data_IF_882273853711
#
_entry.id   IF_882273853711
#
_cell.length_a   1.000
_cell.length_b   1.000
_cell.length_c   1.000
_cell.angle_alpha   90.00
_cell.angle_beta   90.00
_cell.angle_gamma   90.00
#
_symmetry.space_group_name_H-M   'P 1'
#
loop_
_entity.id
_entity.type
_entity.pdbx_description
1 polymer ?
#
# COMPACT_ATOMS: atom_id res chain seq x y z
N UNK A 1 -12.80 -31.04 -0.41
CA UNK A 1 -12.82 -30.58 0.89
C UNK A 1 -14.24 -29.37 0.93
N UNK A 2 -14.54 -29.47 1.99
CA UNK A 2 -15.37 -28.14 2.21
C UNK A 2 -15.11 -26.77 1.87
N UNK A 3 -15.84 -25.62 1.36
CA UNK A 3 -15.63 -24.42 1.01
C UNK A 3 -15.13 -23.91 2.23
N UNK A 4 -14.51 -23.20 2.95
CA UNK A 4 -14.36 -22.56 3.87
C UNK A 4 -15.18 -21.06 3.68
N UNK A 5 -15.88 -20.96 4.98
CA UNK A 5 -16.53 -19.35 4.51
C UNK A 5 -16.02 -18.03 5.74
N UNK A 6 -15.59 -17.07 5.13
CA UNK A 6 -14.77 -15.70 5.39
C UNK A 6 -15.38 -15.66 6.74
N UNK A 7 -16.99 -15.59 6.78
CA UNK A 7 -17.58 -15.48 8.01
C UNK A 7 -16.83 -16.26 9.29
N UNK A 8 -16.21 -17.42 9.30
CA UNK A 8 -15.96 -18.54 10.19
C UNK A 8 -14.34 -17.70 10.84
N UNK A 9 -13.83 -16.97 9.71
CA UNK A 9 -12.54 -16.67 10.22
C UNK A 9 -13.13 -14.98 10.77
N UNK A 10 -13.81 -14.39 10.60
CA UNK A 10 -13.98 -12.73 11.33
C UNK A 10 -14.69 -13.24 12.82
N UNK A 11 -14.95 -14.28 13.17
CA UNK A 11 -15.16 -15.01 14.57
C UNK A 11 -13.87 -15.44 14.81
N UNK A 12 -12.99 -16.05 14.50
CA UNK A 12 -12.18 -16.80 14.60
C UNK A 12 -10.81 -15.66 14.87
N UNK A 13 -10.94 -15.54 16.16
CA UNK A 13 -9.93 -14.19 16.62
C UNK A 13 -8.47 -14.00 15.82
N UNK A 14 -8.12 -13.34 14.64
CA UNK A 14 -6.99 -13.16 13.81
C UNK A 14 -6.02 -12.29 14.57
N UNK A 15 -5.07 -12.98 15.33
CA UNK A 15 -4.14 -12.32 15.47
C UNK A 15 -3.42 -10.44 14.80
N UNK A 16 -3.28 -9.68 15.43
CA UNK A 16 -2.73 -8.23 14.58
C UNK A 16 -1.38 -9.11 13.81
N UNK A 17 -0.63 -8.45 12.82
CA UNK A 17 0.10 -9.03 11.95
C UNK A 17 -0.78 -10.56 11.32
N UNK A 18 -1.79 -10.72 10.68
CA UNK A 18 -1.68 -12.21 10.32
C UNK A 18 -1.80 -11.36 8.95
N UNK A 19 -1.18 -12.15 7.85
CA UNK A 19 -0.76 -11.87 6.38
C UNK A 19 -2.36 -13.02 5.79
N UNK A 20 -2.48 -11.76 4.56
CA UNK A 20 -3.54 -12.64 3.53
C UNK A 20 -2.92 -11.95 2.16
N UNK A 21 -3.89 -12.38 1.74
CA UNK A 21 -3.58 -11.81 0.06
C UNK A 21 -4.94 -11.78 -0.42
N UNK A 22 -5.11 -10.56 -0.82
CA UNK A 22 -6.76 -9.93 -1.70
C UNK A 22 -6.71 -10.77 -2.93
N UNK A 23 -7.97 -10.99 -3.21
CA UNK A 23 -8.51 -11.72 -4.66
C UNK A 23 -7.53 -10.85 -6.12
N UNK A 24 -6.99 -9.25 -5.86
CA UNK A 24 -6.06 -8.67 -6.64
C UNK A 24 -5.23 -8.99 -6.52
N UNK A 25 -4.62 -10.13 -5.69
CA UNK A 25 -3.10 -10.56 -5.40
C UNK A 25 -2.45 -9.63 -4.82
N UNK A 26 -2.74 -8.35 -3.80
CA UNK A 26 -2.39 -7.42 -3.13
C UNK A 26 -2.12 -7.85 -1.67
N UNK A 27 -1.18 -8.04 -1.28
CA UNK A 27 -0.39 -8.31 0.42
C UNK A 27 -0.56 -7.54 1.46
N UNK A 28 -1.23 -8.28 2.56
CA UNK A 28 -1.63 -6.96 3.36
C UNK A 28 -1.43 -7.83 4.99
N UNK A 29 -1.25 -7.15 5.90
CA UNK A 29 -1.48 -7.65 7.52
C UNK A 29 -2.52 -7.12 8.04
N UNK A 30 -2.99 -7.66 9.10
CA UNK A 30 -4.39 -7.16 9.47
C UNK A 30 -3.62 -6.57 10.85
N UNK A 31 -4.22 -5.11 11.17
CA UNK A 31 -3.56 -4.51 11.66
C UNK A 31 -4.83 -4.64 13.40
N UNK A 32 -6.13 -4.35 12.55
CA UNK A 32 -7.58 -4.11 13.14
C UNK A 32 -8.66 -5.39 12.65
N UNK A 33 -9.64 -5.12 13.25
CA UNK A 33 -10.98 -6.00 12.12
C UNK A 33 -11.29 -5.01 11.44
N UNK A 34 -10.91 -4.02 11.30
CA UNK A 34 -11.60 -2.56 10.22
C UNK A 34 -10.22 -1.94 9.61
N UNK A 35 -8.56 -2.30 9.96
CA UNK A 35 -7.67 -1.90 9.65
C UNK A 35 -6.62 -2.79 9.16
N UNK A 36 -6.29 -2.51 7.73
CA UNK A 36 -5.02 -3.15 7.15
C UNK A 36 -3.72 -2.31 7.46
N UNK A 37 -2.11 -3.13 6.91
CA UNK A 37 -1.46 -2.59 6.45
C UNK A 37 -0.51 -3.12 5.22
N UNK A 38 0.15 -2.79 4.60
CA UNK A 38 1.11 -3.11 3.80
C UNK A 38 1.69 -4.55 4.24
N UNK A 39 1.96 -5.58 3.50
CA UNK A 39 2.72 -6.49 3.81
C UNK A 39 4.48 -6.48 3.02
N UNK A 40 4.20 -5.40 2.08
CA UNK A 40 5.44 -5.64 1.41
C UNK A 40 6.34 -4.59 1.92
N UNK A 41 7.86 -4.94 1.66
CA UNK A 41 8.59 -4.30 2.05
C UNK A 41 9.23 -3.60 0.91
N UNK A 42 9.53 -2.17 1.11
CA UNK A 42 10.13 -1.53 -0.13
C UNK A 42 11.50 -1.67 0.10
N UNK A 43 11.96 -2.52 -1.09
CA UNK A 43 13.55 -2.78 -1.47
C UNK A 43 14.34 -1.14 -1.49
N UNK A 44 15.56 -1.54 -0.37
CA UNK A 44 16.66 -0.57 -0.49
C UNK A 44 16.73 0.61 -1.46
N UNK A 45 15.64 1.72 -1.53
CA UNK A 45 16.25 2.53 -1.96
C UNK A 45 17.56 3.48 -2.15
N UNK A 46 17.80 3.72 -3.14
CA UNK A 46 19.40 4.69 -2.77
C UNK A 46 18.58 5.96 -2.51
N UNK A 47 18.33 6.46 -1.41
CA UNK A 47 17.85 7.95 -1.15
C UNK A 47 18.63 8.80 -1.31
N UNK A 48 20.59 8.94 -1.75
CA UNK A 48 21.99 9.65 -1.42
C UNK A 48 20.98 11.07 -1.93
N UNK A 49 21.86 11.93 -1.33
CA UNK A 49 21.37 13.51 -1.49
C UNK A 49 20.40 13.66 -2.78
N UNK A 50 19.33 13.71 -2.27
CA UNK A 50 18.49 14.48 -3.37
C UNK A 50 18.72 16.20 -3.15
N UNK A 51 19.71 16.39 -4.30
CA UNK A 51 20.32 17.33 -4.80
C UNK A 51 20.38 17.69 -6.18
N UNK A 52 19.69 16.53 -6.69
CA UNK A 52 19.56 17.02 -8.13
C UNK A 52 17.79 16.34 -8.55
N UNK A 53 17.15 17.63 -9.23
CA UNK A 53 15.74 17.11 -9.61
C UNK A 53 15.70 15.53 -10.53
N UNK A 54 16.87 15.73 -10.87
CA UNK A 54 16.08 14.37 -11.81
C UNK A 54 16.36 13.35 -11.74
N UNK A 55 16.67 12.70 -10.01
CA UNK A 55 16.97 12.07 -9.09
C UNK A 55 15.86 11.92 -8.33
N UNK A 56 15.05 12.83 -8.20
CA UNK A 56 13.83 12.95 -7.20
C UNK A 56 12.68 12.88 -8.36
N UNK A 57 12.92 13.24 -9.51
CA UNK A 57 11.66 12.71 -10.84
C UNK A 57 11.65 10.81 -10.73
N UNK A 58 13.11 10.51 -10.68
CA UNK A 58 12.98 9.01 -10.88
C UNK A 58 12.89 8.22 -9.64
N UNK A 59 12.88 8.88 -8.35
CA UNK A 59 12.45 8.08 -6.70
C UNK A 59 11.17 8.28 -7.07
N UNK A 60 9.87 9.26 -7.79
CA UNK A 60 8.81 9.69 -7.77
C UNK A 60 8.62 8.42 -8.55
N UNK A 61 9.11 7.98 -10.08
CA UNK A 61 8.73 7.30 -10.55
C UNK A 61 8.99 6.22 -10.20
N UNK A 62 9.35 4.90 -9.90
CA UNK A 62 10.33 4.17 -9.15
C UNK A 62 8.96 3.95 -7.80
N UNK A 63 8.38 4.95 -6.68
CA UNK A 63 7.67 4.65 -5.95
C UNK A 63 6.14 4.52 -6.24
N UNK A 64 5.94 5.24 -7.52
CA UNK A 64 4.66 5.00 -8.42
C UNK A 64 4.31 3.51 -8.62
N UNK A 65 5.42 3.10 -9.55
CA UNK A 65 6.02 1.74 -9.95
C UNK A 65 5.69 0.81 -8.63
N UNK A 66 6.20 0.71 -7.83
CA UNK A 66 6.29 -0.31 -6.34
C UNK A 66 4.93 -0.77 -6.20
N UNK A 67 4.40 1.05 -5.87
CA UNK A 67 2.89 1.04 -5.34
C UNK A 67 2.15 0.33 -6.58
N UNK A 68 2.16 0.17 -7.92
CA UNK A 68 1.80 -0.30 -8.89
C UNK A 68 1.29 -1.99 -8.71
N UNK A 69 2.79 -2.13 -9.27
CA UNK A 69 3.38 -3.51 -9.06
C UNK A 69 2.82 -4.30 -7.49
N UNK A 70 2.69 -4.09 -6.77
CA UNK A 70 2.30 -4.27 -5.06
C UNK A 70 0.65 -4.21 -4.97
N UNK A 71 -0.07 -3.07 -6.26
CA UNK A 71 -1.27 -3.64 -6.28
C UNK A 71 -1.95 -3.02 -4.38
N UNK A 72 -0.71 -1.63 -4.05
CA UNK A 72 -1.33 -0.92 -3.10
C UNK A 72 -2.65 0.40 -3.01
N UNK A 73 -2.48 0.70 -4.17
CA UNK A 73 -3.72 1.48 -4.77
C UNK A 73 -4.56 0.67 -6.21
N UNK A 74 -5.91 0.76 -5.60
CA UNK A 74 -6.53 0.60 -7.40
C UNK A 74 -6.07 1.38 -8.62
N UNK A 75 -6.80 0.64 -9.58
CA UNK A 75 -6.49 1.22 -10.95
C UNK A 75 -6.56 2.26 -11.58
N UNK A 76 -7.49 2.96 -11.01
CA UNK A 76 -7.96 4.15 -10.80
C UNK A 76 -7.30 5.17 -10.67
N UNK A 77 -6.82 4.82 -9.14
CA UNK A 77 -5.78 5.55 -8.05
C UNK A 77 -4.39 5.27 -9.16
N UNK A 78 -4.17 4.12 -9.51
CA UNK A 78 -2.86 4.11 -10.02
C UNK A 78 -2.95 4.64 -11.79
N UNK A 79 -3.80 5.38 -12.44
CA UNK A 79 -3.87 5.91 -13.06
C UNK A 79 -3.60 7.27 -12.95
N UNK A 80 -4.16 7.92 -12.29
CA UNK A 80 -4.00 8.88 -11.07
C UNK A 80 -2.30 9.44 -11.03
N UNK A 81 -2.03 8.78 -10.23
CA UNK A 81 -0.65 9.03 -9.61
C UNK A 81 0.28 9.07 -11.07
N UNK A 82 0.24 7.54 -12.05
CA UNK A 82 1.05 8.23 -12.99
C UNK A 82 0.64 9.02 -14.16
N UNK A 83 -0.22 9.95 -14.05
CA UNK A 83 -0.87 10.55 -15.34
C UNK A 83 -0.75 12.12 -14.85
N UNK A 84 -2.25 12.57 -14.09
CA UNK A 84 -1.90 13.94 -13.31
C UNK A 84 -1.13 14.38 -12.22
N UNK A 85 -1.20 13.23 -11.33
CA UNK A 85 -0.30 14.11 -9.88
C UNK A 85 1.48 13.46 -10.57
N UNK A 86 1.98 12.63 -11.34
CA UNK A 86 3.10 12.91 -12.22
C UNK A 86 3.49 14.18 -12.66
N UNK A 87 2.39 14.99 -13.52
CA UNK A 87 3.28 16.25 -14.38
C UNK A 87 2.70 17.27 -13.34
N UNK A 88 1.89 16.94 -12.18
CA UNK A 88 1.72 17.98 -11.04
C UNK A 88 3.19 18.06 -10.18
N UNK A 89 3.49 17.21 -10.23
CA UNK A 89 4.89 17.17 -9.28
C UNK A 89 6.21 17.42 -10.11
N UNK A 90 6.41 17.24 -10.83
CA UNK A 90 7.03 17.56 -12.06
C UNK A 90 7.30 19.23 -11.93
N UNK A 91 5.97 19.89 -12.12
CA UNK A 91 5.56 21.42 -11.94
C UNK A 91 5.71 21.70 -11.18
N UNK A 92 6.47 21.30 -9.69
CA UNK A 92 6.58 22.08 -8.24
C UNK A 92 8.01 22.69 -8.28
N UNK A 93 7.58 24.05 -8.33
CA UNK A 93 9.22 25.11 -8.77
C UNK A 93 10.01 24.98 -7.57
N UNK A 94 9.64 24.79 -5.79
CA UNK A 94 9.95 24.47 -5.06
C UNK A 94 10.31 22.78 -4.64
N UNK A 95 11.57 23.07 -4.22
CA UNK A 95 12.48 21.55 -4.02
C UNK A 95 11.78 20.66 -2.60
N UNK A 96 11.45 21.66 -1.85
CA UNK A 96 10.98 20.90 -0.78
C UNK A 96 9.58 20.62 -0.55
N UNK A 97 8.85 21.34 -1.54
CA UNK A 97 7.16 20.29 -2.03
C UNK A 97 7.60 19.41 -2.66
N UNK A 98 8.63 19.09 -3.57
CA UNK A 98 9.07 18.03 -4.16
C UNK A 98 9.15 17.02 -3.01
N UNK A 99 10.50 17.13 -2.08
CA UNK A 99 10.30 16.38 -1.05
C UNK A 99 9.16 15.78 0.09
N UNK A 100 8.48 16.85 0.42
CA UNK A 100 7.19 16.68 0.68
C UNK A 100 6.19 15.51 0.50
N UNK A 101 6.55 15.30 -0.97
CA UNK A 101 5.34 14.34 -2.04
C UNK A 101 5.96 13.00 -2.21
N UNK A 102 7.24 12.90 -1.79
CA UNK A 102 8.07 11.47 -1.66
C UNK A 102 8.24 11.28 -0.73
N UNK A 103 7.94 12.06 0.71
CA UNK A 103 7.66 11.38 1.72
C UNK A 103 6.29 10.69 2.18
N UNK A 104 5.62 12.05 1.54
CA UNK A 104 4.20 11.36 1.66
C UNK A 104 4.58 9.35 0.56
N UNK A 105 4.62 9.20 -0.74
CA UNK A 105 4.75 8.45 -1.24
C UNK A 105 5.59 6.94 0.13
N UNK A 106 6.72 7.69 0.30
CA UNK A 106 6.64 6.46 0.90
C UNK A 106 6.81 6.22 2.16
N UNK A 107 5.96 6.98 2.88
CA UNK A 107 4.93 6.57 4.32
C UNK A 107 4.12 5.83 3.48
N UNK A 108 3.53 5.76 2.28
CA UNK A 108 2.96 4.89 1.61
C UNK A 108 2.90 3.58 1.59
N UNK A 109 4.48 3.58 0.96
CA UNK A 109 5.21 2.11 0.62
C UNK A 109 5.82 1.61 1.70
N UNK A 110 5.79 2.41 3.05
CA UNK A 110 6.05 1.80 4.21
C UNK A 110 5.13 0.89 4.88
N UNK A 111 4.01 1.11 4.71
CA UNK A 111 2.83 0.71 5.47
C UNK A 111 2.74 1.34 6.75
N UNK A 112 2.74 2.61 6.54
CA UNK A 112 2.28 3.32 7.82
C UNK A 112 1.22 3.79 7.34
N UNK A 113 0.19 3.97 8.48
CA UNK A 113 -1.72 4.08 7.94
C UNK A 113 -1.82 5.40 8.06
N UNK A 114 -0.62 6.09 7.55
CA UNK A 114 -1.05 7.84 7.69
C UNK A 114 -0.59 8.44 6.88
N UNK A 115 0.17 7.92 5.56
CA UNK A 115 0.44 8.65 4.32
C UNK A 115 -0.55 8.71 3.10
N UNK A 116 -1.56 9.40 3.40
CA UNK A 116 -2.78 9.82 2.47
C UNK A 116 -3.22 11.11 3.03
N UNK A 117 -3.14 11.02 4.41
CA UNK A 117 -4.04 12.59 5.02
C UNK A 117 -3.08 13.67 4.57
N UNK A 118 -1.87 13.75 4.08
CA UNK A 118 -1.23 15.24 3.63
C UNK A 118 -1.53 15.28 2.40
N UNK A 119 -1.82 13.95 1.05
CA UNK A 119 -1.74 14.75 -0.09
C UNK A 119 -3.19 15.10 -0.09
N UNK A 120 -3.48 15.12 0.85
CA UNK A 120 -5.35 16.03 0.79
C UNK A 120 -4.83 17.49 0.91
N UNK A 121 -3.72 17.64 1.51
CA UNK A 121 -3.78 19.54 2.08
C UNK A 121 -2.91 20.03 1.04
N UNK A 122 -2.23 19.19 0.02
CA UNK A 122 -1.93 19.77 -1.77
C UNK A 122 -3.10 20.09 -2.66
N UNK A 123 -4.04 19.31 -2.31
CA UNK A 123 -5.51 19.69 -3.04
C UNK A 123 -5.40 17.99 -3.63
N UNK A 124 -5.23 17.12 -3.67
CA UNK A 124 -4.52 15.77 -4.00
C UNK A 124 -5.47 14.93 -3.54
N UNK A 125 -6.75 15.10 -2.93
CA UNK A 125 -7.64 13.47 -2.65
C UNK A 125 -8.65 13.95 -1.25
N UNK A 126 -9.81 13.29 -1.23
CA UNK A 126 -11.11 13.98 -0.83
C UNK A 126 -10.64 13.16 0.78
N UNK A 127 -11.51 13.58 1.57
CA UNK A 127 -11.19 13.15 3.03
C UNK A 127 -11.95 11.75 3.02
N UNK A 128 -12.95 11.14 2.35
CA UNK A 128 -13.23 9.78 1.85
C UNK A 128 -12.21 8.85 1.52
N UNK A 129 -11.06 9.15 1.48
CA UNK A 129 -10.07 7.79 0.85
C UNK A 129 -9.03 7.26 1.86
N UNK A 130 -9.62 7.16 2.94
CA UNK A 130 -9.20 6.67 4.20
C UNK A 130 -9.35 5.05 4.03
N UNK A 131 -7.97 4.33 4.06
CA UNK A 131 -8.09 2.97 3.68
C UNK A 131 -9.05 2.06 4.48
N UNK A 132 -10.38 2.95 4.83
CA UNK A 132 -10.97 1.71 6.03
C UNK A 132 -12.50 0.87 5.27
N UNK A 133 -12.29 0.76 3.67
CA UNK A 133 -13.36 0.57 2.69
C UNK A 133 -13.15 -0.98 2.62
N UNK A 134 -12.03 -0.75 1.30
CA UNK A 134 -11.30 -1.89 0.18
C UNK A 134 -10.27 -2.64 0.65
N UNK A 135 -9.82 -2.82 1.79
CA UNK A 135 -8.95 -3.52 2.75
C UNK A 135 -9.23 -4.42 3.47
N UNK A 136 -10.39 -4.74 4.35
CA UNK A 136 -11.33 -5.97 4.54
C UNK A 136 -11.15 -7.28 4.28
N UNK A 137 -10.93 -8.00 4.90
CA UNK A 137 -10.98 -9.80 4.52
C UNK A 137 -12.32 -9.54 3.69
N UNK A 138 -12.03 -10.07 2.51
CA UNK A 138 -13.39 -10.31 1.61
C UNK A 138 -13.40 -11.37 0.83
N UNK A 139 -14.45 -12.11 0.60
CA UNK A 139 -14.30 -13.55 0.14
C UNK A 139 -13.65 -13.48 -1.21
N UNK A 140 -12.70 -14.48 -1.51
CA UNK A 140 -11.40 -14.96 -1.85
C UNK A 140 -10.32 -14.33 -1.70
N UNK A 141 -10.32 -14.16 -0.35
CA UNK A 141 -9.49 -14.10 0.52
C UNK A 141 -8.59 -15.03 0.61
N UNK A 142 -6.98 -15.00 0.67
CA UNK A 142 -6.22 -16.02 0.71
C UNK A 142 -5.33 -15.77 2.29
N UNK A 143 -5.16 -16.47 3.39
CA UNK A 143 -4.57 -16.67 4.52
C UNK A 143 -3.29 -17.23 4.55
N UNK A 144 -2.31 -16.36 4.85
CA UNK A 144 -1.25 -16.83 4.62
C UNK A 144 -0.09 -16.73 5.88
N UNK A 145 0.25 -18.31 6.76
CA UNK A 145 0.81 -18.48 7.99
C UNK A 145 2.03 -18.77 7.46
N UNK A 146 3.11 -17.70 7.80
CA UNK A 146 4.32 -18.20 7.74
C UNK A 146 5.28 -18.78 8.88
N UNK A 147 6.26 -19.40 8.59
CA UNK A 147 7.25 -20.06 10.22
C UNK A 147 8.26 -19.12 10.60
N UNK A 148 8.35 -19.24 11.65
CA UNK A 148 8.72 -17.63 11.85
C UNK A 148 9.98 -17.29 11.53
N UNK A 149 10.57 -17.89 10.91
CA UNK A 149 12.02 -17.94 9.91
C UNK A 149 11.28 -17.26 8.09
N UNK A 150 10.32 -17.06 8.06
CA UNK A 150 9.13 -17.18 6.64
C UNK A 150 9.72 -17.96 5.89
N UNK A 151 10.49 -18.98 5.73
CA UNK A 151 10.50 -19.57 4.91
C UNK A 151 9.63 -21.22 4.37
N UNK A 152 8.58 -21.25 5.66
CA UNK A 152 7.83 -22.17 5.03
C UNK A 152 6.21 -21.70 5.60
N UNK A 153 5.76 -21.34 4.41
CA UNK A 153 4.38 -21.26 4.26
C UNK A 153 3.04 -21.51 3.92
N UNK A 154 2.14 -21.81 4.56
CA UNK A 154 0.61 -22.56 4.72
C UNK A 154 -0.10 -21.53 3.59
N UNK A 155 -1.32 -21.80 2.99
CA UNK A 155 -2.03 -20.80 2.05
C UNK A 155 -3.22 -21.36 2.23
N UNK A 156 -4.73 -20.97 2.68
CA UNK A 156 -5.71 -21.14 2.70
C UNK A 156 -6.38 -20.08 1.99
N UNK A 157 -7.30 -20.31 1.07
CA UNK A 157 -8.57 -19.82 0.14
C UNK A 157 -9.79 -19.68 1.14
N UNK A 158 -10.57 -18.34 1.12
CA UNK A 158 -11.62 -18.28 1.58
C UNK A 158 -12.73 -17.86 0.74
N UNK A 159 -14.00 -18.51 0.95
CA UNK A 159 -15.33 -17.90 -0.60
C UNK A 159 -16.40 -17.46 0.50
#
# INVERSE_FOLDING_TARGET
MRKKNIAEILVASLPKYTKYELPSGALRLLASYQEAQSAVELPMLNLGLMDDEAKVLNLYDQLAQFIADNKLFTDKKIALLKGEMRVAFEGLEEFKDKQKVIDELLGVTNGSNQGLQALNSIGLGTSNQRLKSGNTMTNGVTLINESVTGLYSTRTTYN
#
